data_IF_190751274656
#
_entry.id   IF_190751274656
#
_cell.length_a   1.000
_cell.length_b   1.000
_cell.length_c   1.000
_cell.angle_alpha   90.00
_cell.angle_beta   90.00
_cell.angle_gamma   90.00
#
_symmetry.space_group_name_H-M   'P 1'
#
loop_
_entity.id
_entity.type
_entity.pdbx_description
1 polymer ?
#
# COMPACT_ATOMS: atom_id res chain seq x y z
N UNK A 1 23.56 5.16 -0.53
CA UNK A 1 23.38 4.04 0.02
C UNK A 1 21.57 4.33 0.19
N UNK A 2 21.07 5.17 -0.35
CA UNK A 2 19.82 5.19 -0.03
C UNK A 2 18.42 4.75 -0.77
N UNK A 3 19.25 4.36 -2.23
CA UNK A 3 18.40 3.25 -3.01
C UNK A 3 18.38 1.69 -2.39
N UNK A 4 19.34 1.82 -1.04
CA UNK A 4 19.53 0.43 -1.55
C UNK A 4 18.19 0.01 0.09
N UNK A 5 18.35 0.93 1.02
CA UNK A 5 17.24 1.70 1.92
C UNK A 5 16.26 1.01 1.57
N UNK A 6 15.45 2.04 0.29
CA UNK A 6 14.26 2.01 -0.26
C UNK A 6 14.07 0.67 -1.22
N UNK A 7 15.09 -0.28 -1.76
CA UNK A 7 14.98 -1.44 -2.13
C UNK A 7 14.51 -2.65 -1.12
N UNK A 8 15.26 -2.50 -0.11
CA UNK A 8 14.78 -3.76 1.22
C UNK A 8 13.40 -2.99 1.51
N UNK A 9 12.98 -2.06 1.99
CA UNK A 9 12.44 -1.42 2.83
C UNK A 9 10.49 -1.76 1.27
N UNK A 10 10.94 -1.60 0.20
CA UNK A 10 10.42 -1.81 -0.61
C UNK A 10 9.82 -3.79 -0.80
N UNK A 11 11.06 -4.55 -0.81
CA UNK A 11 10.62 -5.77 -1.03
C UNK A 11 10.01 -5.80 0.59
N UNK A 12 10.43 -6.03 1.54
CA UNK A 12 9.73 -6.17 2.48
C UNK A 12 8.29 -5.96 3.17
N UNK A 13 8.08 -4.41 2.89
CA UNK A 13 7.03 -4.27 2.61
C UNK A 13 5.49 -4.99 1.53
N UNK A 14 6.27 -5.02 0.73
CA UNK A 14 5.67 -5.56 -0.39
C UNK A 14 5.15 -7.35 0.07
N UNK A 15 6.34 -8.12 0.15
CA UNK A 15 5.91 -9.35 1.14
C UNK A 15 5.01 -9.22 2.27
N UNK A 16 5.27 -8.71 2.98
CA UNK A 16 4.51 -8.59 4.49
C UNK A 16 3.24 -8.19 4.03
N UNK A 17 2.81 -7.06 3.12
CA UNK A 17 1.18 -6.73 2.79
C UNK A 17 0.45 -7.71 1.75
N UNK A 18 1.31 -8.70 1.16
CA UNK A 18 0.52 -9.90 0.60
C UNK A 18 0.85 -10.63 1.54
N UNK A 19 1.41 -11.43 2.36
CA UNK A 19 1.05 -11.93 3.50
C UNK A 19 -0.05 -11.81 4.66
N UNK A 20 -0.12 -10.26 4.52
CA UNK A 20 -1.19 -9.53 5.27
C UNK A 20 -2.55 -10.35 4.85
N UNK A 21 -2.59 -9.60 3.49
CA UNK A 21 -3.92 -9.55 2.37
C UNK A 21 -4.06 -10.92 2.29
N UNK A 22 -3.56 -12.12 1.88
CA UNK A 22 -3.46 -13.13 1.78
C UNK A 22 -4.05 -14.38 2.87
N UNK A 23 -3.43 -13.67 4.35
CA UNK A 23 -3.85 -14.61 5.70
C UNK A 23 -4.95 -14.22 6.32
N UNK A 24 -5.47 -12.67 5.96
CA UNK A 24 -6.16 -11.91 6.74
C UNK A 24 -7.15 -11.75 6.04
N UNK A 25 -8.21 -12.43 6.33
CA UNK A 25 -9.55 -11.69 5.49
C UNK A 25 -10.11 -10.45 6.14
N UNK A 26 -9.23 -9.79 5.84
CA UNK A 26 -9.48 -7.90 6.73
C UNK A 26 -10.47 -7.80 5.01
N UNK A 27 -11.49 -8.19 5.08
CA UNK A 27 -12.30 -7.18 4.28
C UNK A 27 -12.78 -5.98 5.42
N UNK A 28 -12.01 -4.67 5.05
CA UNK A 28 -12.26 -3.31 5.84
C UNK A 28 -13.47 -3.14 4.82
N UNK A 29 -14.11 -3.67 5.64
CA UNK A 29 -16.53 -3.45 4.80
C UNK A 29 -16.41 -2.62 6.11
N UNK A 30 -16.30 -1.22 5.65
CA UNK A 30 -16.54 -0.46 6.25
C UNK A 30 -17.87 -0.05 5.76
N UNK A 31 -19.04 0.25 5.46
CA UNK A 31 -20.54 0.30 5.15
C UNK A 31 -20.38 0.24 3.72
N UNK A 32 -19.74 -0.60 3.31
CA UNK A 32 -20.00 -0.98 1.59
C UNK A 32 -18.57 -0.45 0.61
N UNK A 33 -17.58 0.00 1.53
CA UNK A 33 -16.60 0.87 0.90
C UNK A 33 -15.61 0.19 0.91
N UNK A 34 -14.91 -0.46 -0.53
CA UNK A 34 -14.00 -1.56 -0.91
C UNK A 34 -12.86 -1.00 -0.86
N UNK A 35 -12.39 0.06 0.08
CA UNK A 35 -10.90 1.09 -0.22
C UNK A 35 -9.77 -0.61 -0.03
N UNK A 36 -8.97 0.05 -1.59
CA UNK A 36 -7.86 -1.40 -1.70
C UNK A 36 -6.73 -0.36 -1.19
N UNK A 37 -5.86 -0.75 0.03
CA UNK A 37 -4.50 -0.38 0.28
C UNK A 37 -3.76 0.06 -0.50
N UNK A 38 -3.62 0.21 -1.98
CA UNK A 38 -2.95 0.73 -2.75
C UNK A 38 -2.89 2.51 -3.25
N UNK A 39 -4.86 2.53 -2.51
CA UNK A 39 -4.97 3.83 -2.91
C UNK A 39 -4.71 4.34 -1.32
N UNK A 40 -4.91 3.87 -0.29
CA UNK A 40 -4.52 4.46 0.89
C UNK A 40 -2.68 4.63 1.24
N UNK A 41 -2.10 3.91 0.61
CA UNK A 41 -0.86 4.27 0.36
C UNK A 41 -0.23 5.55 -0.73
N UNK A 42 -0.93 5.56 -1.91
CA UNK A 42 -0.98 6.83 -2.76
C UNK A 42 -1.39 7.66 -1.82
N UNK A 43 -2.54 7.82 -0.98
CA UNK A 43 -2.89 9.23 -0.14
C UNK A 43 -1.79 9.44 0.82
N UNK A 44 -1.36 8.27 1.78
CA UNK A 44 -0.18 8.46 2.62
C UNK A 44 1.50 9.19 1.93
N UNK A 45 1.30 8.52 0.33
CA UNK A 45 2.97 9.25 0.00
C UNK A 45 2.16 10.47 -0.79
N UNK A 46 1.31 10.82 -0.94
CA UNK A 46 0.78 12.50 -1.39
C UNK A 46 0.76 13.38 0.11
N UNK A 47 0.65 12.87 1.26
CA UNK A 47 0.74 13.55 2.36
C UNK A 47 2.30 13.69 2.78
N UNK A 48 3.28 12.50 2.75
CA UNK A 48 4.20 12.40 2.89
C UNK A 48 5.20 13.44 2.07
N UNK A 49 4.74 13.61 0.87
CA UNK A 49 4.90 14.71 -0.17
C UNK A 49 4.86 16.08 0.11
N UNK A 50 3.89 16.32 0.50
CA UNK A 50 3.27 17.92 1.41
C UNK A 50 4.45 18.12 2.19
N UNK A 51 4.47 16.66 3.16
CA UNK A 51 5.15 17.09 4.66
C UNK A 51 7.11 17.27 4.24
N UNK A 52 7.40 17.32 2.91
CA UNK A 52 8.71 16.82 2.54
C UNK A 52 9.61 16.16 3.53
N UNK A 53 8.75 14.40 3.61
CA UNK A 53 9.32 13.80 3.97
C UNK A 53 10.47 12.89 2.96
N UNK A 54 11.87 12.82 3.12
CA UNK A 54 12.69 12.24 2.54
C UNK A 54 13.44 10.94 3.02
N UNK A 55 12.90 10.44 3.69
CA UNK A 55 13.48 9.04 4.47
C UNK A 55 13.28 8.00 3.59
N UNK A 56 14.76 7.36 2.74
CA UNK A 56 14.17 6.41 1.85
C UNK A 56 13.48 5.02 1.80
N UNK A 57 13.18 4.61 3.02
CA UNK A 57 12.52 3.55 3.93
C UNK A 57 11.05 3.50 4.05
N UNK A 58 10.98 4.86 4.34
CA UNK A 58 9.32 5.33 4.18
C UNK A 58 8.52 5.23 2.88
N UNK A 59 9.13 5.92 2.00
CA UNK A 59 9.04 5.80 0.00
C UNK A 59 9.12 4.12 -0.06
N UNK A 60 10.22 3.77 -0.33
CA UNK A 60 10.30 1.81 -0.31
C UNK A 60 8.62 1.07 0.64
N UNK A 61 8.52 1.67 1.45
CA UNK A 61 7.56 0.78 2.49
C UNK A 61 6.45 1.02 1.78
N UNK A 62 5.62 2.24 1.06
CA UNK A 62 4.43 2.68 0.44
C UNK A 62 4.89 2.33 -0.75
N UNK A 63 6.00 2.53 -1.74
CA UNK A 63 5.32 1.65 -2.88
C UNK A 63 5.63 0.75 -2.74
N UNK A 64 6.13 -0.90 -1.54
CA UNK A 64 5.78 -2.15 -1.53
C UNK A 64 4.28 -2.19 -1.26
N UNK A 65 3.69 -1.36 -0.40
CA UNK A 65 1.90 -1.92 -0.19
C UNK A 65 1.39 -1.52 -1.41
N UNK A 66 1.23 -0.16 -2.05
CA UNK A 66 0.92 0.23 -3.25
C UNK A 66 1.31 -0.85 -4.45
N UNK A 67 2.36 -1.31 -4.67
CA UNK A 67 2.69 -2.46 -5.39
C UNK A 67 1.52 -3.74 -5.48
N UNK A 68 1.73 -4.02 -3.91
CA UNK A 68 0.80 -5.20 -3.95
C UNK A 68 -0.70 -5.32 -4.10
N UNK A 69 -1.59 -3.98 -3.99
CA UNK A 69 -2.63 -3.75 -4.39
C UNK A 69 -3.02 -3.48 -6.14
N UNK A 70 -2.27 -3.14 -7.05
CA UNK A 70 -2.07 -2.78 -7.98
C UNK A 70 -2.66 -3.90 -8.70
N UNK A 71 -2.10 -5.05 -8.75
CA UNK A 71 -2.32 -6.41 -9.64
C UNK A 71 -3.63 -6.87 -9.35
N UNK A 72 -4.48 -6.62 -8.19
CA UNK A 72 -5.47 -7.11 -7.97
C UNK A 72 -6.65 -6.75 -8.96
N UNK A 73 -7.51 -7.82 -9.26
CA UNK A 73 -8.54 -7.87 -10.04
C UNK A 73 -9.89 -6.93 -9.87
N UNK A 74 -9.93 -6.66 -9.05
CA UNK A 74 -11.11 -5.91 -8.70
C UNK A 74 -10.89 -4.41 -7.76
N UNK A 75 -10.65 -3.41 -8.89
CA UNK A 75 -10.49 -2.07 -8.26
C UNK A 75 -11.77 -1.03 -7.82
N UNK A 76 -13.23 -2.15 -8.06
CA UNK A 76 -14.18 -1.74 -7.60
C UNK A 76 -14.15 -0.69 -6.08
N UNK A 77 -14.42 0.42 -5.76
CA UNK A 77 -14.40 1.23 -4.72
C UNK A 77 -15.73 0.72 -4.03
N UNK A 78 -16.69 0.38 -4.80
CA UNK A 78 -18.15 0.17 -4.16
C UNK A 78 -18.26 -0.82 -5.03
N UNK A 79 -18.64 -1.72 -4.21
CA UNK A 79 -19.57 -3.15 -4.20
C UNK A 79 -20.74 -2.68 -4.51
N UNK A 80 -21.29 -2.96 -5.76
CA UNK A 80 -22.52 -2.85 -5.91
C UNK A 80 -22.95 -4.36 -6.30
N UNK A 81 -24.01 -4.02 -4.73
CA UNK A 81 -25.15 -5.13 -5.25
C UNK A 81 -26.22 -4.25 -5.13
#
# INVERSE_FOLDING_TARGET
MDFAYYSIALIVAFATARYVTENTKIHLKFKGLWIHHWILAGLAMGVALYLNISQPYIWGALTGIALEGLPRKNWSIRNKQ
#
